data_IF_335702270577
#
_entry.id   IF_335702270577
#
_cell.length_a   1.000
_cell.length_b   1.000
_cell.length_c   1.000
_cell.angle_alpha   90.00
_cell.angle_beta   90.00
_cell.angle_gamma   90.00
#
_symmetry.space_group_name_H-M   'P 1'
#
loop_
_entity.id
_entity.type
_entity.pdbx_description
1 polymer ?
#
# COMPACT_ATOMS: atom_id res chain seq x y z
N UNK A 1 19.99 4.04 -0.68
CA UNK A 1 19.69 5.40 0.88
C UNK A 1 18.90 5.04 1.49
N UNK A 2 19.29 5.35 2.68
CA UNK A 2 18.55 5.27 4.11
C UNK A 2 17.86 6.39 4.47
N UNK A 3 16.70 6.30 5.03
CA UNK A 3 16.05 7.82 5.04
C UNK A 3 15.45 7.36 7.02
N UNK A 4 15.88 8.27 7.56
CA UNK A 4 15.56 8.51 8.79
C UNK A 4 13.87 8.91 9.55
N UNK A 5 12.59 8.14 9.78
CA UNK A 5 11.38 8.03 9.94
C UNK A 5 11.45 8.32 11.00
N UNK A 6 12.36 8.30 11.85
CA UNK A 6 12.07 8.62 13.85
C UNK A 6 11.61 10.51 13.89
N UNK A 7 11.38 11.00 13.14
CA UNK A 7 10.64 12.49 13.24
C UNK A 7 8.93 12.55 12.89
N UNK A 8 8.51 11.35 12.29
CA UNK A 8 7.23 11.05 11.44
C UNK A 8 6.93 10.00 12.17
N UNK A 9 7.38 9.47 12.93
CA UNK A 9 6.73 8.54 13.50
C UNK A 9 5.26 8.08 14.27
N UNK A 10 5.30 9.53 15.00
CA UNK A 10 4.43 10.05 16.07
C UNK A 10 2.98 11.27 15.16
N UNK A 11 3.50 11.89 13.59
CA UNK A 11 3.08 12.72 13.53
C UNK A 11 1.82 12.27 13.19
N UNK A 12 0.71 12.87 13.19
CA UNK A 12 -0.92 12.91 12.50
C UNK A 12 -0.57 12.86 10.98
N UNK A 13 -1.56 11.84 10.36
CA UNK A 13 -1.61 11.73 9.05
C UNK A 13 -1.37 13.31 8.12
N UNK A 14 -2.23 13.91 8.59
CA UNK A 14 -2.47 15.47 8.07
C UNK A 14 -1.40 16.10 8.31
N UNK A 15 -0.17 15.88 9.08
CA UNK A 15 1.08 16.45 9.05
C UNK A 15 1.98 16.30 8.41
N UNK A 16 2.09 14.25 7.78
CA UNK A 16 2.64 13.84 6.78
C UNK A 16 2.46 14.44 5.55
N UNK A 17 1.14 14.31 5.32
CA UNK A 17 0.34 15.05 3.80
C UNK A 17 0.92 16.47 3.57
N UNK A 18 0.91 17.35 4.82
CA UNK A 18 1.82 18.72 4.57
C UNK A 18 3.10 18.63 4.52
N UNK A 19 4.05 17.90 5.06
CA UNK A 19 5.21 17.72 4.62
C UNK A 19 5.74 16.83 3.28
N UNK A 20 4.60 16.19 2.39
CA UNK A 20 4.73 15.44 1.65
C UNK A 20 4.35 16.95 0.24
N UNK A 21 3.45 17.57 0.85
CA UNK A 21 3.05 18.99 0.02
C UNK A 21 4.17 19.21 -0.36
N UNK A 22 4.61 20.28 0.68
CA UNK A 22 5.96 20.92 0.91
C UNK A 22 7.53 20.25 -0.14
N UNK A 23 7.30 19.01 -0.17
CA UNK A 23 8.39 18.31 -0.67
C UNK A 23 9.77 17.71 0.11
N UNK A 24 9.07 18.30 1.47
CA UNK A 24 10.08 16.96 2.77
C UNK A 24 9.99 16.04 2.81
N UNK A 25 8.97 15.60 2.63
CA UNK A 25 9.39 13.64 2.32
C UNK A 25 8.93 13.33 0.90
N UNK A 26 9.81 12.82 0.51
CA UNK A 26 9.68 12.15 -1.04
C UNK A 26 10.45 11.04 -1.36
N UNK A 27 10.09 10.36 0.27
CA UNK A 27 10.14 8.72 0.26
C UNK A 27 9.32 8.02 0.95
N UNK A 28 9.72 6.43 0.80
CA UNK A 28 8.16 5.49 1.58
C UNK A 28 8.19 5.96 2.78
N UNK A 29 6.78 6.02 3.22
CA UNK A 29 6.36 6.21 4.72
C UNK A 29 6.06 4.99 5.57
N UNK A 30 6.84 4.00 4.79
CA UNK A 30 7.06 2.72 6.05
C UNK A 30 7.44 3.03 7.44
N UNK A 31 6.57 2.72 8.82
CA UNK A 31 6.65 3.15 10.26
C UNK A 31 6.45 4.56 10.25
N UNK A 32 6.40 5.63 8.96
CA UNK A 32 5.45 6.77 9.77
C UNK A 32 3.79 6.78 10.34
N UNK A 33 3.32 7.48 11.41
CA UNK A 33 2.06 7.71 11.50
C UNK A 33 1.42 6.57 12.13
N UNK A 34 2.46 6.11 13.22
CA UNK A 34 1.95 4.80 13.88
C UNK A 34 0.62 5.05 14.37
N UNK A 35 0.00 3.67 14.75
CA UNK A 35 -1.49 3.60 15.16
C UNK A 35 -2.48 4.21 13.65
N UNK A 36 -2.24 4.13 12.78
CA UNK A 36 -2.86 4.95 11.06
C UNK A 36 -2.73 4.08 10.43
N UNK A 37 -4.10 3.64 9.77
CA UNK A 37 -3.71 2.96 8.06
C UNK A 37 -2.95 3.77 6.82
N UNK A 38 -2.17 2.59 6.37
CA UNK A 38 -1.62 3.27 5.31
C UNK A 38 -2.25 2.67 4.04
N UNK A 39 -2.44 3.35 2.76
CA UNK A 39 -3.10 2.95 1.78
C UNK A 39 -1.75 2.62 0.51
N UNK A 40 -1.73 2.44 -0.89
CA UNK A 40 -1.37 1.65 -1.76
C UNK A 40 -2.17 3.08 -2.91
N UNK A 41 -1.65 3.94 -3.70
CA UNK A 41 -2.68 4.50 -4.78
C UNK A 41 -2.43 4.01 -6.24
N UNK A 42 -3.73 3.45 -7.17
CA UNK A 42 -3.73 3.27 -8.10
C UNK A 42 -5.13 4.75 -8.82
N UNK A 43 -4.35 5.23 -9.74
CA UNK A 43 -5.28 5.99 -10.40
C UNK A 43 -5.52 5.69 -11.81
N UNK A 44 -6.76 5.68 -12.95
CA UNK A 44 -6.88 4.89 -14.13
C UNK A 44 -7.64 5.85 -14.49
N UNK A 45 -8.04 6.06 -16.11
CA UNK A 45 -8.67 6.96 -16.90
C UNK A 45 -10.19 5.88 -16.63
N UNK A 46 -11.47 6.17 -16.39
CA UNK A 46 -12.46 5.98 -15.96
C UNK A 46 -13.20 4.74 -17.03
N UNK A 47 -12.43 4.51 -18.46
CA UNK A 47 -13.33 3.55 -19.26
C UNK A 47 -12.44 2.14 -18.60
N UNK A 48 -11.27 2.13 -17.83
CA UNK A 48 -10.80 1.17 -17.23
C UNK A 48 -11.35 0.72 -15.61
N UNK A 49 -12.10 1.58 -14.71
CA UNK A 49 -11.97 1.95 -13.90
C UNK A 49 -13.22 0.90 -13.04
N UNK A 50 -14.02 0.18 -14.10
CA UNK A 50 -15.22 -1.11 -13.66
C UNK A 50 -14.23 -1.88 -13.95
N UNK A 51 -13.44 -2.40 -14.66
CA UNK A 51 -13.01 -3.81 -14.91
C UNK A 51 -11.66 -3.62 -13.49
N UNK A 52 -11.17 -2.65 -13.19
CA UNK A 52 -10.32 -2.80 -12.21
C UNK A 52 -11.38 -3.15 -10.65
N UNK A 53 -12.19 -2.49 -10.89
CA UNK A 53 -12.94 -2.73 -9.49
C UNK A 53 -13.45 -4.26 -9.59
N UNK A 54 -14.01 -4.81 -10.83
CA UNK A 54 -14.30 -6.49 -10.79
C UNK A 54 -12.61 -6.92 -10.56
N UNK A 55 -11.85 -6.85 -10.50
CA UNK A 55 -10.16 -7.20 -10.41
C UNK A 55 -10.03 -7.12 -9.14
N UNK A 56 -10.14 -6.39 -8.49
CA UNK A 56 -10.33 -6.45 -6.96
C UNK A 56 -11.09 -6.93 -6.13
N UNK A 57 -12.73 -6.71 -6.34
CA UNK A 57 -13.55 -7.42 -6.03
C UNK A 57 -12.74 -8.81 -6.30
N UNK A 58 -12.53 -9.84 -7.32
CA UNK A 58 -11.82 -11.09 -7.46
C UNK A 58 -10.50 -12.01 -6.72
N UNK A 59 -10.13 -10.43 -6.39
CA UNK A 59 -8.85 -10.42 -5.63
C UNK A 59 -8.63 -10.00 -4.50
N UNK A 60 -9.74 -10.11 -3.44
CA UNK A 60 -9.65 -9.64 -2.45
C UNK A 60 -8.69 -9.28 -1.47
N UNK A 61 -7.79 -10.22 -1.76
CA UNK A 61 -6.49 -10.32 -0.81
C UNK A 61 -5.17 -9.43 -1.27
N UNK A 62 -5.07 -9.64 -2.09
CA UNK A 62 -3.89 -8.39 -3.37
C UNK A 62 -4.62 -7.51 -2.91
N UNK A 63 -5.41 -6.98 -3.29
CA UNK A 63 -6.21 -5.91 -3.51
C UNK A 63 -7.14 -5.63 -2.59
N UNK A 64 -6.98 -5.65 -1.25
CA UNK A 64 -8.31 -4.80 -0.62
C UNK A 64 -8.41 -3.59 -0.68
N UNK A 65 -9.34 -3.05 -1.83
CA UNK A 65 -9.88 -1.61 -1.83
C UNK A 65 -10.54 -0.77 -0.10
N UNK A 66 -9.90 0.19 0.09
CA UNK A 66 -10.43 1.02 0.96
C UNK A 66 -11.32 1.68 0.72
N UNK A 67 -11.10 3.01 -0.70
CA UNK A 67 -11.79 4.16 -0.74
C UNK A 67 -11.70 4.40 -2.08
N UNK A 68 -12.73 3.94 -3.16
CA UNK A 68 -12.42 4.51 -4.16
C UNK A 68 -13.22 5.80 -4.63
N UNK A 69 -12.33 6.63 -5.04
CA UNK A 69 -12.50 8.23 -5.72
C UNK A 69 -12.55 8.53 -7.07
N UNK A 70 -13.73 9.82 -6.94
CA UNK A 70 -14.62 9.97 -8.35
C UNK A 70 -15.14 11.08 -8.36
N UNK A 71 -14.81 12.06 -9.40
CA UNK A 71 -15.36 13.69 -9.95
C UNK A 71 -14.24 14.09 -8.74
N UNK A 72 -13.81 14.40 -7.74
CA UNK A 72 -12.77 15.12 -6.98
C UNK A 72 -11.69 14.26 -6.67
N UNK A 73 -10.11 14.39 -6.77
CA UNK A 73 -9.33 14.17 -5.92
C UNK A 73 -9.10 13.98 -4.62
N UNK A 74 -10.08 14.54 -4.18
CA UNK A 74 -10.16 14.59 -2.11
C UNK A 74 -10.57 12.93 -1.68
N UNK A 75 -9.88 12.84 -1.23
CA UNK A 75 -10.53 11.73 0.11
C UNK A 75 -11.41 11.75 1.11
N UNK A 76 -12.51 10.60 1.25
CA UNK A 76 -13.26 11.11 2.67
C UNK A 76 -13.20 9.77 3.70
N UNK A 77 -12.86 8.47 3.28
CA UNK A 77 -13.19 7.57 4.18
C UNK A 77 -11.53 7.36 5.04
N UNK A 78 -10.74 7.38 3.51
CA UNK A 78 -9.24 7.08 4.18
C UNK A 78 -8.62 8.57 4.96
N UNK A 79 -9.47 9.83 4.88
CA UNK A 79 -8.47 10.66 5.57
C UNK A 79 -9.13 11.95 5.48
N UNK A 80 -10.05 12.94 6.16
CA UNK A 80 -10.60 13.99 5.35
C UNK A 80 -9.53 14.53 5.72
N UNK A 81 -9.58 15.70 4.05
CA UNK A 81 -8.81 16.66 3.58
C UNK A 81 -7.52 16.09 3.21
N UNK A 82 -7.41 14.70 3.06
CA UNK A 82 -6.43 14.47 1.84
C UNK A 82 -7.03 14.61 0.44
N UNK A 83 -5.44 14.46 0.04
CA UNK A 83 -5.73 14.58 -1.87
C UNK A 83 -4.58 13.64 -2.22
N UNK A 84 -5.67 12.84 -3.10
CA UNK A 84 -4.63 11.95 -3.73
C UNK A 84 -3.76 12.02 -4.80
N UNK A 85 -3.79 13.05 -5.69
CA UNK A 85 -2.92 13.55 -6.25
C UNK A 85 -1.67 14.49 -5.62
N UNK A 86 -1.75 14.95 -4.81
CA UNK A 86 -0.92 15.45 -4.37
C UNK A 86 -0.09 14.91 -2.67
N UNK A 87 -1.05 14.41 -2.11
CA UNK A 87 -0.41 13.74 -1.02
C UNK A 87 0.41 12.50 -0.92
N UNK A 88 0.95 11.76 -2.16
CA UNK A 88 1.60 10.98 -1.93
C UNK A 88 3.24 11.38 -2.63
N UNK A 89 4.34 10.93 -1.80
CA UNK A 89 5.37 11.19 -2.00
C UNK A 89 6.23 11.01 -3.34
N UNK A 90 5.64 10.18 -3.97
CA UNK A 90 6.06 9.89 -5.43
C UNK A 90 4.60 9.07 -6.29
N UNK A 91 4.72 9.60 -7.12
CA UNK A 91 4.10 9.03 -8.18
C UNK A 91 4.34 8.38 -9.70
N UNK A 92 4.37 6.98 -10.18
CA UNK A 92 5.00 5.87 -11.46
C UNK A 92 3.31 6.77 -12.93
N UNK A 93 3.93 7.15 -13.52
CA UNK A 93 3.40 7.45 -14.73
C UNK A 93 3.30 6.63 -15.84
N UNK A 94 2.73 5.57 -16.03
CA UNK A 94 2.45 4.42 -16.90
C UNK A 94 2.01 5.10 -18.30
N UNK A 95 2.38 5.32 -19.67
CA UNK A 95 1.75 5.54 -20.56
C UNK A 95 1.66 4.14 -21.46
N UNK A 96 0.69 4.25 -22.13
CA UNK A 96 0.84 2.62 -22.91
C UNK A 96 1.07 1.29 -22.24
N UNK A 97 1.11 1.14 -21.29
CA UNK A 97 1.84 0.13 -20.61
C UNK A 97 3.25 0.21 -19.92
N UNK A 98 3.83 1.06 -20.54
CA UNK A 98 5.25 1.77 -20.21
C UNK A 98 5.43 2.73 -18.87
N UNK A 99 6.30 2.68 -18.15
CA UNK A 99 6.83 3.58 -17.01
C UNK A 99 7.53 4.88 -17.85
N UNK A 100 7.18 5.48 -17.83
CA UNK A 100 7.87 6.82 -18.53
C UNK A 100 8.31 7.88 -17.67
N UNK A 101 7.53 8.19 -16.51
CA UNK A 101 8.51 8.83 -15.64
C UNK A 101 7.96 8.85 -13.52
N UNK A 102 8.73 9.85 -12.77
CA UNK A 102 7.79 9.66 -11.65
C UNK A 102 7.63 11.07 -11.27
N UNK A 103 6.66 11.68 -10.58
CA UNK A 103 6.16 12.69 -9.93
C UNK A 103 6.27 13.28 -8.50
N UNK A 104 6.23 14.43 -8.08
CA UNK A 104 6.05 14.25 -6.76
C UNK A 104 4.46 14.99 -6.84
N UNK A 105 3.97 15.62 -7.66
CA UNK A 105 2.04 16.10 -8.01
C UNK A 105 1.92 15.66 -9.46
N UNK A 106 0.49 14.79 -9.19
CA UNK A 106 0.00 14.33 -9.97
C UNK A 106 -0.99 15.10 -10.85
N UNK A 107 -1.55 16.43 -10.30
CA UNK A 107 -2.48 17.17 -10.13
C UNK A 107 -2.98 17.57 -11.98
N UNK A 108 -2.06 17.39 -12.77
CA UNK A 108 -1.97 16.93 -14.07
C UNK A 108 -2.17 16.08 -15.23
N UNK A 109 -2.55 15.38 -14.59
CA UNK A 109 -2.65 13.78 -14.83
C UNK A 109 -4.31 13.51 -14.36
N UNK A 110 -4.78 14.29 -13.08
CA UNK A 110 -6.30 13.89 -12.88
C UNK A 110 -7.10 14.86 -14.27
N UNK A 111 -7.81 13.88 -14.72
CA UNK A 111 -8.73 14.48 -15.93
C UNK A 111 -10.26 13.99 -15.57
N UNK A 112 -11.23 14.53 -16.00
CA UNK A 112 -12.56 14.25 -16.12
C UNK A 112 -12.90 12.83 -16.76
N UNK A 113 -13.59 12.06 -15.56
CA UNK A 113 -13.97 10.60 -15.70
C UNK A 113 -12.22 9.49 -14.83
N UNK A 114 -11.55 10.08 -14.81
CA UNK A 114 -10.24 9.65 -13.84
C UNK A 114 -10.91 9.01 -12.45
N UNK A 115 -10.41 7.70 -11.80
CA UNK A 115 -10.79 7.04 -10.98
C UNK A 115 -9.84 6.80 -9.85
N UNK A 116 -9.78 7.41 -8.85
CA UNK A 116 -8.51 6.96 -8.07
C UNK A 116 -8.88 5.61 -6.99
N UNK A 117 -8.09 4.81 -6.55
CA UNK A 117 -8.28 3.48 -5.82
C UNK A 117 -7.30 3.77 -4.32
N UNK A 118 -7.42 3.47 -3.22
CA UNK A 118 -6.67 3.25 -2.32
C UNK A 118 -6.83 2.61 -1.99
N UNK A 119 -5.18 1.04 -2.27
CA UNK A 119 -5.52 -0.38 -1.60
C UNK A 119 -4.87 -0.25 -0.81
N UNK A 120 -5.13 -1.12 0.53
CA UNK A 120 -4.38 -1.15 1.58
C UNK A 120 -3.03 -1.96 1.74
N UNK A 121 -2.32 -1.36 2.39
CA UNK A 121 -0.97 -1.25 2.66
C UNK A 121 -0.67 -2.17 3.38
N UNK A 122 0.46 -3.36 3.63
CA UNK A 122 1.06 -4.15 4.49
C UNK A 122 1.63 -3.34 5.77
N UNK A 123 2.12 -1.55 5.48
CA UNK A 123 2.59 -1.02 6.31
C UNK A 123 1.75 -0.88 7.64
N UNK A 124 0.29 -0.81 7.45
CA UNK A 124 -0.58 -0.66 8.59
C UNK A 124 -0.78 -1.77 9.62
N UNK A 125 -0.11 -2.71 9.37
CA UNK A 125 -0.04 -3.94 10.70
C UNK A 125 1.68 -3.63 11.10
N UNK A 126 2.31 -2.94 10.13
CA UNK A 126 3.88 -3.30 11.05
C UNK A 126 4.02 -2.47 12.67
N UNK A 127 3.47 -1.57 12.67
CA UNK A 127 3.37 -1.07 14.38
C UNK A 127 3.31 -1.82 15.35
N UNK A 128 2.19 -3.00 15.16
CA UNK A 128 1.56 -3.97 15.97
C UNK A 128 2.90 -5.22 15.99
N UNK A 129 3.37 -4.93 14.64
CA UNK A 129 4.76 -6.09 15.16
C UNK A 129 5.39 -5.70 16.32
N UNK A 130 5.71 -4.46 15.83
CA UNK A 130 7.08 -4.03 15.84
C UNK A 130 7.06 -3.23 18.06
N UNK A 131 4.96 -3.41 18.20
CA UNK A 131 4.89 -2.94 19.38
C UNK A 131 4.49 -4.65 20.51
N UNK A 132 4.69 -5.79 19.77
CA UNK A 132 5.12 -7.32 20.16
C UNK A 132 6.21 -7.50 20.02
N UNK A 133 7.37 -6.44 19.72
CA UNK A 133 8.94 -6.84 19.94
C UNK A 133 9.71 -7.19 18.95
N UNK A 134 8.83 -7.50 17.58
CA UNK A 134 9.21 -8.39 16.34
C UNK A 134 9.90 -7.39 15.90
N UNK A 135 11.11 -7.52 15.34
CA UNK A 135 11.93 -6.39 14.59
C UNK A 135 11.14 -6.52 12.97
N UNK A 136 11.34 -5.07 12.62
CA UNK A 136 10.54 -4.91 10.91
C UNK A 136 11.89 -4.82 10.28
N UNK A 137 12.73 -5.84 9.84
CA UNK A 137 13.89 -5.56 9.32
C UNK A 137 14.29 -4.07 8.32
N UNK A 138 13.23 -4.11 7.16
CA UNK A 138 13.25 -3.05 6.49
C UNK A 138 13.48 -1.26 6.84
N UNK A 139 12.38 -1.39 8.07
CA UNK A 139 12.31 -0.39 8.83
C UNK A 139 13.53 0.19 9.47
N UNK A 140 14.33 -1.37 10.03
CA UNK A 140 15.45 -0.99 10.97
C UNK A 140 16.31 -0.64 10.46
N UNK A 141 16.49 -1.05 9.07
CA UNK A 141 17.56 -0.75 7.84
C UNK A 141 17.66 0.64 6.72
N UNK A 142 16.14 1.45 7.43
CA UNK A 142 15.67 2.81 6.43
C UNK A 142 16.17 2.05 5.03
N UNK A 143 14.84 1.07 4.86
CA UNK A 143 15.28 0.89 3.15
C UNK A 143 13.77 0.54 3.13
N UNK A 144 13.26 0.11 2.05
CA UNK A 144 11.23 -0.36 1.48
C UNK A 144 11.31 -1.61 1.90
N UNK A 145 10.04 -2.31 2.05
CA UNK A 145 9.99 -3.42 1.96
C UNK A 145 10.46 -4.53 0.68
N UNK A 146 11.45 -5.64 1.02
CA UNK A 146 11.09 -6.03 -0.31
C UNK A 146 10.05 -6.58 -0.72
N UNK A 147 10.17 -6.88 -1.98
CA UNK A 147 8.45 -7.19 -3.08
C UNK A 147 8.95 -8.30 -4.03
N UNK A 148 8.06 -9.65 -3.92
CA UNK A 148 8.40 -10.49 -5.33
C UNK A 148 7.55 -10.70 -5.79
N UNK A 149 7.79 -10.97 -7.38
CA UNK A 149 6.49 -11.87 -7.82
C UNK A 149 6.23 -13.16 -7.97
N UNK A 150 5.33 -13.61 -7.37
CA UNK A 150 4.71 -14.99 -7.31
C UNK A 150 4.46 -16.08 -8.42
N UNK A 151 4.42 -16.71 -8.39
CA UNK A 151 3.92 -18.10 -9.73
C UNK A 151 2.52 -18.23 -9.50
N UNK A 152 1.63 -17.65 -8.40
CA UNK A 152 0.40 -17.73 -8.21
C UNK A 152 -0.54 -16.37 -8.98
N UNK A 153 -1.27 -16.63 -10.17
CA UNK A 153 -1.94 -16.27 -10.80
C UNK A 153 -3.38 -15.24 -10.17
N UNK A 154 -3.51 -14.23 -10.06
CA UNK A 154 -4.76 -13.71 -9.86
C UNK A 154 -5.65 -14.14 -11.02
N UNK A 155 -6.75 -13.44 -10.56
CA UNK A 155 -8.21 -13.71 -11.30
C UNK A 155 -8.62 -12.59 -11.95
N UNK A 156 -8.63 -13.07 -13.09
CA UNK A 156 -8.39 -11.64 -14.48
C UNK A 156 -9.51 -10.95 -14.26
N UNK A 157 -9.93 -9.84 -14.64
CA UNK A 157 -11.23 -9.07 -15.05
C UNK A 157 -10.44 -8.03 -16.35
N UNK A 158 -11.30 -7.88 -17.17
CA UNK A 158 -10.94 -6.91 -18.44
C UNK A 158 -9.71 -7.30 -19.00
N UNK A 159 -8.55 -5.77 -18.67
CA UNK A 159 -6.75 -6.17 -18.77
C UNK A 159 -6.32 -6.35 -18.31
N UNK A 160 -7.30 -6.75 -16.56
CA UNK A 160 -6.21 -6.67 -15.58
C UNK A 160 -5.96 -7.97 -15.12
N UNK A 161 -4.53 -8.40 -15.28
CA UNK A 161 -4.29 -9.95 -14.71
C UNK A 161 -2.94 -10.06 -14.51
N UNK A 162 -2.74 -11.12 -13.78
CA UNK A 162 -0.56 -11.29 -13.55
C UNK A 162 -0.82 -11.68 -12.35
N UNK A 163 0.83 -12.18 -12.00
CA UNK A 163 0.84 -12.53 -11.14
C UNK A 163 0.98 -11.78 -9.52
N UNK A 164 0.30 -12.56 -8.24
CA UNK A 164 0.15 -11.69 -7.39
C UNK A 164 1.64 -11.44 -7.13
N UNK A 165 1.66 -10.65 -6.56
CA UNK A 165 2.97 -9.65 -5.51
C UNK A 165 2.69 -9.73 -4.51
N UNK A 166 3.90 -10.06 -3.52
CA UNK A 166 3.95 -10.32 -1.92
C UNK A 166 5.39 -9.58 -1.53
N UNK A 167 5.15 -8.74 -0.44
CA UNK A 167 6.36 -8.55 0.28
C UNK A 167 6.75 -9.48 1.43
N UNK A 168 8.28 -9.34 2.02
CA UNK A 168 8.35 -10.40 3.03
C UNK A 168 9.11 -9.72 3.75
N UNK A 169 8.99 -10.56 4.88
CA UNK A 169 9.65 -10.28 6.32
C UNK A 169 10.21 -10.99 6.81
N UNK A 170 11.65 -11.23 6.66
CA UNK A 170 12.22 -12.63 7.31
C UNK A 170 11.83 -12.44 8.91
N UNK A 171 11.62 -13.32 9.72
CA UNK A 171 11.64 -13.49 11.06
C UNK A 171 11.69 -15.10 11.62
N UNK A 172 12.03 -15.51 12.90
CA UNK A 172 12.09 -16.66 13.30
C UNK A 172 10.49 -17.58 13.21
N UNK A 173 10.53 -18.54 13.28
CA UNK A 173 9.35 -19.66 13.03
C UNK A 173 8.16 -18.65 14.42
N UNK A 174 8.73 -18.71 15.87
CA UNK A 174 8.22 -18.37 16.96
C UNK A 174 7.66 -16.83 16.52
N UNK A 175 8.67 -15.96 15.97
CA UNK A 175 7.88 -14.59 15.79
C UNK A 175 6.81 -14.66 14.37
N UNK A 176 6.85 -15.61 13.24
CA UNK A 176 5.96 -15.72 12.38
C UNK A 176 4.91 -15.84 13.16
N UNK A 177 4.57 -17.08 13.94
CA UNK A 177 3.36 -17.35 14.88
C UNK A 177 2.91 -16.45 15.31
N UNK A 178 3.05 -15.25 16.02
CA UNK A 178 2.83 -14.42 16.75
C UNK A 178 2.66 -12.91 15.54
N UNK A 179 3.18 -13.40 14.67
CA UNK A 179 3.05 -12.08 13.57
C UNK A 179 1.73 -12.14 13.08
N UNK A 180 1.14 -13.79 12.91
CA UNK A 180 -0.07 -14.23 12.25
C UNK A 180 -1.10 -14.09 13.17
N UNK A 181 -1.05 -14.69 14.35
CA UNK A 181 -1.92 -14.36 15.44
C UNK A 181 -2.04 -12.54 15.36
N UNK A 182 -0.88 -12.00 15.65
CA UNK A 182 -1.20 -10.27 15.52
C UNK A 182 -2.03 -9.96 14.44
N UNK A 183 -1.77 -9.96 13.26
CA UNK A 183 -2.04 -9.73 11.92
C UNK A 183 -3.83 -9.96 11.76
N UNK A 184 -3.83 -11.66 12.33
CA UNK A 184 -5.34 -12.06 12.27
C UNK A 184 -6.49 -11.06 12.92
N UNK A 185 -5.99 -10.56 14.09
CA UNK A 185 -7.11 -9.51 15.12
C UNK A 185 -6.66 -7.91 14.54
N UNK A 186 -5.76 -7.13 13.22
CA UNK A 186 -5.93 -6.31 12.93
C UNK A 186 -6.88 -5.71 11.97
N UNK A 187 -7.32 -7.13 10.80
CA UNK A 187 -7.92 -7.12 10.18
C UNK A 187 -9.37 -7.08 10.50
N UNK A 188 -10.14 -6.50 10.78
CA UNK A 188 -11.25 -6.23 11.92
C UNK A 188 -12.31 -7.12 10.91
N UNK A 189 -12.19 -7.22 9.67
CA UNK A 189 -13.43 -7.88 8.85
C UNK A 189 -13.00 -9.12 8.10
N UNK A 190 -11.71 -9.46 7.79
CA UNK A 190 -11.27 -10.29 7.31
C UNK A 190 -9.55 -10.73 7.67
N UNK A 191 -9.36 -12.38 8.30
CA UNK A 191 -8.33 -12.69 8.81
C UNK A 191 -7.20 -12.42 7.78
N UNK A 192 -6.45 -11.54 6.89
CA UNK A 192 -5.30 -11.33 6.72
C UNK A 192 -4.42 -12.66 6.51
N UNK A 193 -4.78 -13.19 5.94
CA UNK A 193 -3.30 -14.55 5.35
C UNK A 193 -2.43 -14.22 4.69
N UNK A 194 -2.14 -12.70 4.44
CA UNK A 194 -1.31 -12.24 4.01
C UNK A 194 -0.12 -12.39 5.06
N UNK A 195 0.93 -13.27 4.44
CA UNK A 195 1.94 -13.37 4.86
C UNK A 195 2.81 -14.46 5.41
N UNK A 196 1.76 -15.39 6.25
CA UNK A 196 2.61 -16.36 6.91
C UNK A 196 2.19 -17.40 6.38
N UNK A 197 2.97 -17.91 4.84
CA UNK A 197 2.72 -19.44 4.71
C UNK A 197 3.89 -20.03 5.22
N UNK A 198 3.90 -20.74 6.08
CA UNK A 198 5.03 -21.94 6.36
C UNK A 198 5.94 -22.50 5.24
N UNK A 199 7.28 -22.64 5.23
CA UNK A 199 7.82 -23.05 3.88
C UNK A 199 7.38 -24.54 3.63
N UNK A 200 5.89 -25.24 4.39
CA UNK A 200 5.61 -26.34 3.59
C UNK A 200 3.88 -26.05 1.87
N UNK A 201 3.94 -24.71 2.20
CA UNK A 201 3.09 -24.26 1.09
C UNK A 201 3.89 -23.38 0.07
N UNK A 202 4.89 -23.71 -0.30
CA UNK A 202 5.25 -22.94 -1.92
C UNK A 202 5.42 -23.97 -2.60
N UNK A 203 4.77 -24.42 -3.42
CA UNK A 203 5.38 -25.46 -4.89
C UNK A 203 6.69 -24.99 -5.34
N UNK A 204 7.77 -25.97 -5.31
CA UNK A 204 8.69 -26.18 -5.36
C UNK A 204 9.01 -25.96 -7.48
#
# INVERSE_FOLDING_TARGET
MSFDITPYMYKTPAQVRALIRDGTIDFPTAGMCRGYAQANLVILPGDYAADFEEFTKRNPFPCPVLEIIKGSPETHDMGEGGNIVTDIPRYRVYENGVFTKELTDASAYWKEGCVGFLIGCSFSFEEALMSAGIEVRHIAQGCNVPMYKTNIQTAPAGPFSGPMVCSMRPMSPENAQKAYDITAKTCTERPSTWGIRRKSALPT
#
